data_IF_549026120039
#
_entry.id   IF_549026120039
#
_cell.length_a   1.000
_cell.length_b   1.000
_cell.length_c   1.000
_cell.angle_alpha   90.00
_cell.angle_beta   90.00
_cell.angle_gamma   90.00
#
_symmetry.space_group_name_H-M   'P 1'
#
loop_
_entity.id
_entity.type
_entity.pdbx_description
1 polymer ?
#
# COMPACT_ATOMS: atom_id res chain seq x y z
N UNK A 1 -45.27 5.34 24.08
CA UNK A 1 -45.18 4.93 23.16
C UNK A 1 -44.22 6.08 22.61
N UNK A 2 -44.10 6.91 22.62
CA UNK A 2 -43.80 8.75 22.36
C UNK A 2 -41.83 8.20 22.37
N UNK A 3 -41.85 7.76 23.73
CA UNK A 3 -40.13 7.70 23.90
C UNK A 3 -39.49 6.49 22.80
N UNK A 4 -40.52 5.54 22.32
CA UNK A 4 -39.68 4.52 21.24
C UNK A 4 -39.98 5.05 19.94
N UNK A 5 -40.84 5.91 19.52
CA UNK A 5 -40.64 6.74 18.43
C UNK A 5 -39.56 7.88 18.18
N UNK A 6 -39.68 8.59 19.23
CA UNK A 6 -38.07 9.44 19.16
C UNK A 6 -36.75 9.03 18.67
N UNK A 7 -36.75 7.93 19.73
CA UNK A 7 -35.35 6.58 19.47
C UNK A 7 -35.42 6.30 18.48
N UNK A 8 -36.20 5.78 17.39
CA UNK A 8 -35.81 4.96 16.00
C UNK A 8 -36.01 6.78 14.92
N UNK A 9 -36.38 7.75 15.02
CA UNK A 9 -36.53 9.12 14.73
C UNK A 9 -34.54 9.68 14.60
N UNK A 10 -34.07 9.32 15.99
CA UNK A 10 -32.87 9.65 16.27
C UNK A 10 -31.68 8.20 15.54
N UNK A 11 -31.93 7.48 15.49
CA UNK A 11 -31.33 6.27 14.63
C UNK A 11 -31.48 6.87 12.98
N UNK A 12 -33.02 6.95 12.94
CA UNK A 12 -33.11 7.29 10.95
C UNK A 12 -31.76 8.55 10.27
N UNK A 13 -31.85 9.54 11.64
CA UNK A 13 -31.21 10.84 11.37
C UNK A 13 -29.67 10.18 11.31
N UNK A 14 -29.55 9.49 12.15
CA UNK A 14 -27.89 9.25 12.26
C UNK A 14 -27.34 8.33 10.58
N UNK A 15 -28.78 7.34 11.08
CA UNK A 15 -28.36 6.40 9.01
C UNK A 15 -27.97 7.35 8.07
N UNK A 16 -28.93 8.74 7.83
CA UNK A 16 -28.84 9.15 6.84
C UNK A 16 -27.38 10.23 6.70
N UNK A 17 -27.35 10.60 7.96
CA UNK A 17 -25.81 11.52 8.35
C UNK A 17 -25.01 10.67 7.30
N UNK A 18 -24.36 9.45 8.66
CA UNK A 18 -23.47 8.63 8.06
C UNK A 18 -23.55 8.64 6.46
N UNK A 19 -24.69 7.85 5.56
CA UNK A 19 -25.12 7.64 4.54
C UNK A 19 -24.13 8.45 3.53
N UNK A 20 -24.70 10.28 4.08
CA UNK A 20 -24.56 11.04 3.09
C UNK A 20 -22.83 11.67 3.41
N UNK A 21 -22.13 11.36 4.69
CA UNK A 21 -20.96 11.54 4.65
C UNK A 21 -20.04 10.30 4.08
N UNK A 22 -20.45 9.10 3.66
CA UNK A 22 -20.14 8.09 3.43
C UNK A 22 -19.93 8.06 1.80
N UNK A 23 -21.07 8.84 1.25
CA UNK A 23 -20.73 9.10 0.20
C UNK A 23 -20.25 10.35 -0.67
N UNK A 24 -20.21 11.33 0.53
CA UNK A 24 -18.75 12.45 0.14
C UNK A 24 -17.29 11.62 0.45
N UNK A 25 -17.11 10.85 1.16
CA UNK A 25 -15.80 10.46 1.19
C UNK A 25 -15.69 9.03 0.19
N UNK A 26 -16.72 8.55 -0.27
CA UNK A 26 -16.67 7.53 -1.48
C UNK A 26 -15.99 8.70 -2.52
N UNK A 27 -16.97 9.80 -2.85
CA UNK A 27 -16.84 10.97 -4.18
C UNK A 27 -15.39 11.10 -3.68
N UNK A 28 -14.45 11.61 -2.99
CA UNK A 28 -13.03 12.29 -2.35
C UNK A 28 -11.62 11.50 -2.98
N UNK A 29 -12.37 9.72 -2.71
CA UNK A 29 -11.46 8.64 -2.28
C UNK A 29 -11.54 8.14 -4.03
N UNK A 30 -12.86 8.12 -4.97
CA UNK A 30 -12.91 7.82 -6.06
C UNK A 30 -12.12 8.70 -7.50
N UNK A 31 -12.23 10.30 -6.83
CA UNK A 31 -11.64 11.68 -7.30
C UNK A 31 -10.30 11.03 -8.30
N UNK A 32 -9.27 10.47 -7.78
CA UNK A 32 -7.82 10.60 -8.31
C UNK A 32 -8.37 9.20 -8.99
N UNK A 33 -8.58 8.54 -8.99
CA UNK A 33 -8.88 7.43 -9.81
C UNK A 33 -9.43 7.85 -11.15
N UNK A 34 -10.45 8.65 -11.28
CA UNK A 34 -11.42 9.44 -12.55
C UNK A 34 -10.50 10.56 -12.87
N UNK A 35 -9.69 10.88 -12.29
CA UNK A 35 -8.43 11.94 -12.81
C UNK A 35 -7.41 10.98 -13.72
N UNK A 36 -7.23 10.19 -13.05
CA UNK A 36 -5.78 9.13 -13.72
C UNK A 36 -6.22 8.16 -14.85
N UNK A 37 -7.89 7.88 -14.82
CA UNK A 37 -8.32 7.07 -16.39
C UNK A 37 -8.85 8.47 -17.15
N UNK A 38 -9.29 9.28 -16.87
CA UNK A 38 -9.05 10.68 -18.09
C UNK A 38 -7.95 11.22 -18.70
N UNK A 39 -6.93 11.05 -17.66
CA UNK A 39 -5.71 12.03 -18.65
C UNK A 39 -5.31 10.52 -18.72
N UNK A 40 -5.03 9.40 -18.37
CA UNK A 40 -4.41 8.48 -19.45
C UNK A 40 -4.44 8.84 -20.81
N UNK A 41 -5.76 8.84 -21.37
CA UNK A 41 -6.06 8.88 -22.94
C UNK A 41 -5.70 10.21 -23.23
N UNK A 42 -5.27 11.39 -22.27
CA UNK A 42 -4.69 12.87 -23.42
C UNK A 42 -3.41 12.72 -23.56
N UNK A 43 -3.11 13.33 -25.04
CA UNK A 43 -1.86 13.50 -25.42
C UNK A 43 -1.09 14.15 -23.73
N UNK A 44 0.37 14.70 -24.49
CA UNK A 44 1.12 15.30 -23.14
C UNK A 44 0.83 17.13 -23.21
N UNK A 45 0.13 17.33 -24.84
CA UNK A 45 -0.20 18.43 -24.95
C UNK A 45 -1.46 19.18 -24.20
N UNK A 46 -2.45 17.89 -23.87
CA UNK A 46 -3.62 18.53 -23.76
C UNK A 46 -3.74 18.47 -21.97
N UNK A 47 -2.70 18.03 -21.58
CA UNK A 47 -2.27 17.53 -20.18
C UNK A 47 -1.50 18.96 -19.57
N UNK A 48 -1.15 19.80 -20.13
CA UNK A 48 -0.98 21.29 -20.41
C UNK A 48 -1.93 22.12 -20.05
N UNK A 49 -2.72 21.89 -20.95
CA UNK A 49 -3.87 23.28 -22.01
C UNK A 49 -5.04 23.17 -21.08
N UNK A 50 -5.54 21.73 -21.16
CA UNK A 50 -7.22 21.31 -20.30
C UNK A 50 -7.25 21.08 -19.70
N UNK A 51 -8.16 21.30 -18.77
CA UNK A 51 -8.89 21.18 -16.99
C UNK A 51 -8.72 19.53 -16.79
N UNK A 52 -7.62 19.74 -16.02
CA UNK A 52 -8.00 18.22 -15.10
C UNK A 52 -8.77 17.10 -15.50
N UNK A 53 -9.82 16.93 -15.52
CA UNK A 53 -11.17 16.62 -15.36
C UNK A 53 -11.89 17.16 -16.87
N UNK A 54 -11.47 17.65 -18.29
CA UNK A 54 -12.29 17.40 -18.91
C UNK A 54 -11.67 16.42 -20.09
N UNK A 55 -12.80 15.66 -20.39
CA UNK A 55 -12.71 14.60 -21.54
C UNK A 55 -11.48 14.76 -22.42
N UNK A 56 -10.76 14.12 -22.97
CA UNK A 56 -10.00 13.76 -23.33
C UNK A 56 -10.69 14.50 -25.38
N UNK A 57 -9.95 14.83 -26.58
CA UNK A 57 -10.43 15.25 -27.32
C UNK A 57 -10.45 13.99 -28.07
N UNK A 58 -9.39 13.08 -28.21
CA UNK A 58 -9.47 11.65 -28.54
C UNK A 58 -8.68 10.80 -27.89
N UNK A 59 -9.18 9.47 -27.84
CA UNK A 59 -8.28 8.23 -26.66
C UNK A 59 -6.77 8.24 -27.73
N UNK A 60 -6.40 9.13 -26.89
CA UNK A 60 -4.78 8.39 -27.25
C UNK A 60 -3.91 6.72 -26.46
N UNK A 61 -4.58 5.85 -27.55
CA UNK A 61 -4.05 4.69 -27.02
C UNK A 61 -2.43 4.46 -27.00
N UNK A 62 -1.50 5.82 -27.92
CA UNK A 62 -0.55 5.40 -27.79
C UNK A 62 0.40 5.33 -26.49
N UNK A 63 -0.03 6.11 -25.37
CA UNK A 63 0.13 5.95 -23.96
C UNK A 63 0.38 4.33 -23.65
N UNK A 64 -0.67 3.82 -23.87
CA UNK A 64 -0.59 2.31 -23.50
C UNK A 64 -0.18 1.85 -23.79
N UNK A 65 0.47 1.43 -25.59
CA UNK A 65 1.43 0.73 -26.06
C UNK A 65 2.84 0.90 -25.98
N UNK A 66 2.80 2.38 -25.68
CA UNK A 66 4.34 2.87 -25.00
C UNK A 66 5.11 2.26 -23.70
N UNK A 67 3.89 2.33 -22.82
CA UNK A 67 4.04 1.53 -21.95
C UNK A 67 4.43 -0.01 -21.95
N UNK A 68 3.47 -0.32 -22.44
CA UNK A 68 3.68 -1.67 -22.65
C UNK A 68 5.01 -2.45 -23.65
N UNK A 69 5.23 -1.70 -24.66
CA UNK A 69 6.93 -1.70 -25.49
C UNK A 69 8.11 -1.30 -24.65
N UNK A 70 7.52 -0.01 -24.00
CA UNK A 70 8.84 0.33 -23.09
C UNK A 70 9.53 -0.57 -22.05
N UNK A 71 9.24 -1.56 -21.83
CA UNK A 71 9.53 -2.70 -20.56
C UNK A 71 9.01 -2.80 -19.59
N UNK A 72 7.60 -2.59 -19.51
CA UNK A 72 6.62 -2.44 -18.59
C UNK A 72 6.30 -3.80 -17.60
N UNK A 73 6.15 -4.84 -18.32
CA UNK A 73 6.14 -6.77 -18.75
C UNK A 73 7.30 -7.07 -17.42
N UNK A 74 8.66 -6.37 -17.96
CA UNK A 74 9.55 -7.21 -17.17
C UNK A 74 9.72 -6.46 -15.65
N UNK A 75 9.48 -5.00 -15.50
CA UNK A 75 8.88 -4.32 -14.16
C UNK A 75 8.37 -4.83 -13.35
N UNK A 76 6.85 -5.22 -14.15
CA UNK A 76 5.87 -6.04 -13.36
C UNK A 76 6.08 -7.55 -12.57
N UNK A 77 6.54 -7.99 -13.85
CA UNK A 77 7.20 -9.66 -13.36
C UNK A 77 8.30 -9.58 -12.54
N UNK A 78 9.00 -8.62 -12.10
CA UNK A 78 10.12 -8.76 -11.13
C UNK A 78 9.63 -7.96 -9.99
N UNK A 79 8.42 -6.92 -9.97
CA UNK A 79 7.65 -6.83 -8.73
C UNK A 79 6.52 -8.16 -8.27
N UNK A 80 6.48 -8.73 -9.16
CA UNK A 80 5.62 -10.03 -9.00
C UNK A 80 6.57 -10.77 -8.09
N UNK A 81 7.55 -10.91 -8.48
CA UNK A 81 8.70 -12.32 -8.01
C UNK A 81 8.54 -11.72 -6.71
N UNK A 82 9.11 -10.29 -6.45
CA UNK A 82 10.08 -9.63 -4.90
C UNK A 82 8.46 -10.36 -4.12
N UNK A 83 7.24 -9.52 -4.49
CA UNK A 83 6.20 -9.60 -3.80
C UNK A 83 6.06 -11.26 -3.38
N UNK A 84 6.23 -12.53 -4.33
CA UNK A 84 5.46 -13.63 -3.85
C UNK A 84 6.81 -13.81 -2.84
N UNK A 85 8.04 -13.82 -2.83
CA UNK A 85 9.10 -14.14 -2.24
C UNK A 85 9.05 -13.57 -0.72
N UNK A 86 9.11 -12.29 -1.03
CA UNK A 86 8.98 -11.86 0.06
C UNK A 86 7.52 -11.95 1.35
N UNK A 87 6.21 -12.33 0.66
CA UNK A 87 5.01 -12.68 1.42
C UNK A 87 5.57 -14.16 1.92
N UNK A 88 5.97 -14.85 1.08
CA UNK A 88 6.27 -16.21 1.37
C UNK A 88 7.56 -16.71 2.96
N UNK A 89 8.37 -15.92 2.26
CA UNK A 89 9.67 -15.49 3.30
C UNK A 89 8.66 -14.89 5.43
N UNK A 90 8.33 -13.76 4.72
CA UNK A 90 7.65 -13.18 5.97
C UNK A 90 6.35 -13.95 6.63
N UNK A 91 5.29 -14.46 5.87
CA UNK A 91 4.27 -15.75 7.08
C UNK A 91 5.14 -16.46 7.59
N UNK A 92 6.27 -17.08 7.06
CA UNK A 92 6.92 -18.63 7.39
C UNK A 92 8.04 -17.83 8.65
N UNK A 93 8.64 -16.59 8.60
CA UNK A 93 9.45 -15.86 9.43
C UNK A 93 7.95 -15.57 10.66
N UNK A 94 7.18 -14.74 10.31
CA UNK A 94 5.75 -14.03 10.98
C UNK A 94 5.41 -15.21 11.98
N UNK A 95 5.65 -16.40 11.77
CA UNK A 95 4.53 -17.82 11.78
C UNK A 95 5.25 -18.58 13.21
N UNK A 96 6.95 -18.68 12.62
CA UNK A 96 7.72 -19.30 13.59
C UNK A 96 8.20 -18.29 15.10
N UNK A 97 8.27 -16.91 14.46
CA UNK A 97 8.14 -15.99 15.34
C UNK A 97 7.18 -15.66 16.64
N UNK A 98 5.53 -15.48 15.79
CA UNK A 98 4.43 -15.40 16.72
C UNK A 98 3.83 -16.30 17.40
N UNK A 99 4.12 -17.81 17.15
CA UNK A 99 3.77 -19.26 17.72
C UNK A 99 4.05 -19.33 19.13
N UNK A 100 5.18 -19.27 18.94
CA UNK A 100 6.45 -19.23 20.20
C UNK A 100 5.70 -18.34 21.37
N UNK A 101 5.73 -17.08 20.69
CA UNK A 101 5.79 -15.90 21.67
C UNK A 101 3.71 -16.04 22.41
N UNK A 102 3.13 -16.45 21.54
CA UNK A 102 1.64 -16.46 21.99
C UNK A 102 1.34 -18.11 22.35
N UNK A 103 1.94 -19.22 22.47
CA UNK A 103 1.87 -20.44 23.43
C UNK A 103 3.01 -20.65 24.50
N UNK A 104 3.70 -20.40 24.35
CA UNK A 104 4.98 -20.75 25.27
C UNK A 104 4.72 -19.88 26.25
N UNK A 105 5.24 -19.95 27.53
CA UNK A 105 5.07 -19.01 29.06
C UNK A 105 6.60 -19.15 29.22
N UNK A 106 7.66 -18.48 28.83
CA UNK A 106 9.07 -18.55 28.94
C UNK A 106 9.83 -16.97 29.65
N UNK A 107 10.56 -16.89 30.35
CA UNK A 107 10.86 -15.56 31.09
C UNK A 107 11.37 -14.71 29.71
N UNK A 108 11.37 -14.73 28.78
CA UNK A 108 11.96 -13.90 27.47
C UNK A 108 10.95 -13.56 26.47
N UNK A 109 9.74 -13.81 26.58
CA UNK A 109 8.37 -13.68 25.84
C UNK A 109 8.26 -12.30 25.85
N UNK A 110 8.01 -12.06 26.88
CA UNK A 110 7.55 -10.27 27.22
C UNK A 110 8.96 -9.25 26.47
N UNK A 111 10.17 -9.39 26.92
CA UNK A 111 11.06 -8.68 26.13
C UNK A 111 11.12 -8.76 24.96
N UNK A 112 11.34 -10.08 24.46
CA UNK A 112 11.27 -10.32 22.80
C UNK A 112 10.07 -9.48 22.29
N UNK A 113 8.59 -9.51 22.73
CA UNK A 113 8.03 -9.08 22.18
C UNK A 113 7.98 -7.36 21.84
N UNK A 114 8.01 -7.12 23.18
CA UNK A 114 8.95 -5.83 23.51
C UNK A 114 9.75 -4.81 22.46
N UNK A 115 11.01 -5.84 22.38
CA UNK A 115 11.48 -5.29 21.27
C UNK A 115 11.10 -5.02 19.43
N UNK A 116 10.32 -6.36 19.43
CA UNK A 116 9.79 -6.22 18.28
C UNK A 116 8.77 -5.25 17.91
N UNK A 117 7.53 -5.25 18.97
CA UNK A 117 6.94 -3.40 18.99
C UNK A 117 7.69 -2.01 18.79
N UNK A 118 8.86 -2.16 19.62
CA UNK A 118 9.29 -1.23 19.53
C UNK A 118 10.52 -0.80 18.21
N UNK A 119 10.79 -1.95 17.29
CA UNK A 119 11.22 -1.70 15.83
C UNK A 119 9.99 -1.41 14.87
N UNK A 120 8.84 -1.47 15.22
CA UNK A 120 8.02 -0.71 14.47
C UNK A 120 8.29 0.92 14.63
N UNK A 121 8.33 1.27 15.53
CA UNK A 121 8.55 2.86 15.75
C UNK A 121 10.09 3.52 15.48
N UNK A 122 10.47 2.66 14.51
CA UNK A 122 12.02 2.66 13.63
C UNK A 122 11.19 3.50 11.67
N UNK A 123 11.22 4.92 12.04
CA UNK A 123 10.67 5.11 10.58
C UNK A 123 11.37 4.38 9.43
N UNK A 124 11.17 3.92 8.34
CA UNK A 124 11.50 2.86 7.28
C UNK A 124 12.94 3.76 6.72
N UNK A 125 11.99 5.33 5.91
CA UNK A 125 12.97 6.22 5.51
C UNK A 125 14.68 6.63 5.90
N UNK A 126 14.65 6.82 7.57
CA UNK A 126 16.05 6.79 7.91
C UNK A 126 17.05 5.71 7.66
N UNK A 127 16.50 4.71 7.23
CA UNK A 127 17.38 3.39 7.08
C UNK A 127 17.42 3.05 5.55
N UNK A 128 16.96 3.53 4.33
CA UNK A 128 17.38 3.77 3.31
C UNK A 128 19.05 3.43 2.79
N UNK A 129 19.33 4.72 3.37
CA UNK A 129 21.42 4.77 3.37
C UNK A 129 21.75 3.92 3.97
N UNK A 130 21.47 3.53 5.34
CA UNK A 130 22.44 2.32 5.47
C UNK A 130 21.97 1.40 4.60
N UNK A 131 20.34 0.68 4.23
CA UNK A 131 20.20 -0.41 3.79
C UNK A 131 21.09 -0.36 2.20
N UNK A 132 20.94 0.78 1.66
CA UNK A 132 21.43 1.10 0.36
C UNK A 132 22.75 0.20 0.32
N UNK A 133 23.65 0.95 1.17
CA UNK A 133 25.07 0.69 1.57
C UNK A 133 25.46 -0.66 2.02
N UNK A 134 24.40 -0.89 2.62
CA UNK A 134 24.43 -2.49 2.65
C UNK A 134 24.59 -3.19 1.70
N UNK A 135 23.39 -3.22 1.07
CA UNK A 135 23.38 -3.93 -0.38
C UNK A 135 24.54 -4.04 -1.44
N UNK A 136 24.68 -2.75 -1.66
CA UNK A 136 26.13 -2.41 -2.09
C UNK A 136 27.13 -3.36 -1.75
N UNK A 137 27.47 -2.78 -0.16
CA UNK A 137 28.64 -4.09 0.21
C UNK A 137 28.93 -4.94 0.41
N UNK A 138 27.44 -5.94 0.40
CA UNK A 138 27.08 -7.42 -0.14
C UNK A 138 26.84 -7.83 -1.29
N UNK A 139 27.22 -6.95 -2.27
CA UNK A 139 26.95 -7.27 -3.93
C UNK A 139 25.45 -7.73 -4.21
N UNK A 140 24.77 -7.33 -3.16
CA UNK A 140 22.83 -7.62 -3.88
C UNK A 140 22.39 -6.50 -4.49
N UNK A 141 23.11 -5.46 -4.67
CA UNK A 141 22.57 -4.57 -5.27
C UNK A 141 22.57 -4.49 -6.85
N UNK A 142 21.39 -3.87 -7.01
CA UNK A 142 20.49 -4.37 -8.10
C UNK A 142 19.93 -5.23 -8.41
N UNK A 143 19.80 -6.18 -7.78
CA UNK A 143 19.17 -7.40 -7.31
C UNK A 143 17.94 -7.74 -6.94
N UNK A 144 17.25 -8.79 -7.18
CA UNK A 144 15.62 -8.86 -6.36
C UNK A 144 15.88 -8.82 -4.71
N UNK A 145 17.32 -9.63 -4.52
CA UNK A 145 17.55 -9.99 -3.06
C UNK A 145 17.82 -8.53 -2.16
N UNK A 146 17.84 -7.50 -2.87
CA UNK A 146 18.32 -5.62 -2.49
C UNK A 146 16.98 -5.67 -1.90
N UNK A 147 15.64 -5.80 -2.67
CA UNK A 147 14.69 -5.32 -1.99
C UNK A 147 13.75 -6.33 -0.87
N UNK A 148 13.83 -7.93 -1.04
CA UNK A 148 13.08 -9.09 -0.28
C UNK A 148 13.66 -8.75 1.04
N UNK A 149 14.80 -8.80 1.22
CA UNK A 149 15.26 -8.44 2.73
C UNK A 149 15.11 -7.70 3.38
N UNK A 150 14.79 -6.20 2.97
CA UNK A 150 14.12 -5.13 3.90
C UNK A 150 12.94 -5.17 3.99
N UNK A 151 12.06 -5.77 2.67
CA UNK A 151 10.30 -5.84 2.86
C UNK A 151 10.23 -6.66 4.19
N UNK A 152 11.04 -7.90 4.24
CA UNK A 152 10.56 -9.04 4.85
C UNK A 152 10.86 -8.27 6.67
N UNK A 153 11.78 -7.35 6.49
CA UNK A 153 12.50 -7.23 7.78
C UNK A 153 11.68 -5.78 8.37
N UNK A 154 11.41 -5.29 8.07
CA UNK A 154 10.48 -4.04 8.14
C UNK A 154 8.74 -4.56 8.66
N UNK A 155 8.74 -5.69 7.89
CA UNK A 155 7.28 -6.29 8.07
C UNK A 155 6.77 -7.12 8.91
N UNK A 156 7.97 -7.79 8.97
CA UNK A 156 7.59 -9.15 10.20
C UNK A 156 7.55 -8.11 11.58
N UNK A 157 7.71 -7.24 12.15
CA UNK A 157 6.77 -6.44 13.31
C UNK A 157 5.55 -6.46 13.30
N UNK A 158 4.74 -6.22 11.64
CA UNK A 158 3.41 -5.86 11.61
C UNK A 158 2.31 -7.13 11.70
#
# INVERSE_FOLDING_TARGET
MDSYKKSRRKSIIAWVIAFVLAIGAAIVSFTPFIFMVLNSFKEKFEMLTKGVFQLPDQLNWSNYTEVLTGGFANYFKNSVIVLAISLILLLFISACASYPLARFKFKMAQPIYAIIVACMSIPVHITLIPVFKMAKSTGLYDTIWSLVGPYVAFAVPI
#
